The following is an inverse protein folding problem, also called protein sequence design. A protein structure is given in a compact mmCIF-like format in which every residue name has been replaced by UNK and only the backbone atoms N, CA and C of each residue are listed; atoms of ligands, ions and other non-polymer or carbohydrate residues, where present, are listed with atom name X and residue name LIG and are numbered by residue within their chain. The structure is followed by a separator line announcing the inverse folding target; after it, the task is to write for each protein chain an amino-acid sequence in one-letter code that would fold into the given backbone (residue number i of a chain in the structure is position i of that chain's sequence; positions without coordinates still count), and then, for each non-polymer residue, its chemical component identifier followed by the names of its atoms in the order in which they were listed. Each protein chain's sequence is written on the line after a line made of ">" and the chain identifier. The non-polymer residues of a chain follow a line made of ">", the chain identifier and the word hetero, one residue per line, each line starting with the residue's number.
data_IF_434352344900
#
_entry.id   IF_434352344900
#
_cell.length_a   1.000
_cell.length_b   1.000
_cell.length_c   1.000
_cell.angle_alpha   90.00
_cell.angle_beta   90.00
_cell.angle_gamma   90.00
#
_symmetry.space_group_name_H-M   'P 1'
#
loop_
_entity.id
_entity.type
_entity.pdbx_description
1 polymer ?
#
# COMPACT_ATOMS: atom_id res chain seq x y z
N UNK A 1 6.33 4.90 24.56
CA UNK A 1 5.12 4.66 24.59
C UNK A 1 4.55 4.35 23.27
N UNK A 2 3.55 3.25 23.04
CA UNK A 2 2.59 3.09 22.02
C UNK A 2 3.85 3.29 20.70
N UNK A 3 4.14 2.25 20.23
CA UNK A 3 4.76 1.83 18.58
C UNK A 3 3.91 1.00 18.11
N UNK A 4 2.81 0.58 18.12
CA UNK A 4 1.44 -0.17 17.88
C UNK A 4 1.73 1.13 15.98
N UNK A 5 1.86 0.11 15.20
CA UNK A 5 2.18 0.57 13.87
C UNK A 5 0.93 0.94 13.22
N UNK A 6 0.36 2.15 13.69
CA UNK A 6 -0.72 2.69 13.33
C UNK A 6 -0.93 2.79 11.42
N UNK A 7 -1.82 1.83 11.03
CA UNK A 7 -2.17 2.05 9.35
C UNK A 7 -2.50 3.80 9.18
N UNK A 8 -2.22 4.17 8.62
CA UNK A 8 -2.43 6.13 8.31
C UNK A 8 -2.91 5.97 7.01
N UNK A 9 -3.80 7.13 6.38
CA UNK A 9 -3.68 7.38 4.78
C UNK A 9 -2.52 7.48 3.98
N UNK A 10 -1.98 8.35 4.74
CA UNK A 10 -0.63 8.39 4.06
C UNK A 10 0.58 7.22 3.81
N UNK A 11 -0.07 5.81 4.31
CA UNK A 11 0.87 4.72 4.33
C UNK A 11 0.40 4.19 3.10
N UNK A 12 -1.11 4.08 2.21
CA UNK A 12 -1.57 3.75 1.39
C UNK A 12 -1.15 4.55 0.08
N UNK A 13 -0.49 4.10 -0.56
CA UNK A 13 0.15 3.83 -2.33
C UNK A 13 -0.82 4.13 -2.88
N UNK A 14 -0.52 5.04 -4.17
CA UNK A 14 -1.32 5.47 -5.12
C UNK A 14 -2.06 3.81 -5.64
N UNK A 15 -1.45 3.38 -6.14
CA UNK A 15 -1.59 2.30 -6.35
C UNK A 15 -2.64 0.70 -5.13
N UNK A 16 -2.76 1.49 -4.39
CA UNK A 16 -3.79 0.76 -2.99
C UNK A 16 -2.85 -0.22 -2.53
N UNK A 17 -1.64 -0.06 -2.98
CA UNK A 17 -0.90 -1.05 -1.77
C UNK A 17 -0.93 -0.07 -0.01
N UNK A 18 -1.06 -1.20 0.69
CA UNK A 18 -0.93 -0.85 2.41
C UNK A 18 0.79 -0.60 2.43
N UNK A 19 1.27 0.39 2.56
CA UNK A 19 2.53 0.22 2.80
C UNK A 19 3.16 0.00 4.06
N UNK A 20 2.18 0.12 5.23
CA UNK A 20 2.20 -0.22 6.44
C UNK A 20 2.71 -1.88 6.49
N UNK A 21 2.30 -2.85 5.80
CA UNK A 21 2.26 -4.04 5.62
C UNK A 21 3.72 -4.50 5.09
N UNK A 22 4.27 -3.84 4.52
CA UNK A 22 5.70 -3.41 3.66
C UNK A 22 7.04 -3.68 4.63
N UNK A 23 7.62 -4.97 4.37
CA UNK A 23 9.07 -5.26 5.17
C UNK A 23 9.36 -3.98 5.46
N UNK A 24 9.94 -3.60 4.58
CA UNK A 24 10.93 -2.53 4.51
C UNK A 24 10.16 -1.48 5.22
N UNK A 25 8.99 -0.85 5.62
CA UNK A 25 8.37 0.22 6.81
C UNK A 25 8.06 -0.30 7.97
N UNK A 26 8.13 -1.53 8.16
CA UNK A 26 8.18 -2.20 9.50
C UNK A 26 9.37 -2.66 10.34
N UNK A 27 10.50 -2.90 9.83
CA UNK A 27 11.96 -2.57 10.00
C UNK A 27 11.86 -1.96 11.19
N UNK A 28 13.06 -1.79 12.38
CA UNK A 28 13.36 -0.55 13.06
C UNK A 28 13.80 0.35 13.10
N UNK A 29 15.33 -0.01 12.23
CA UNK A 29 16.01 1.20 11.24
C UNK A 29 15.83 1.28 9.90
N UNK A 30 15.85 2.67 9.67
CA UNK A 30 15.36 3.02 8.02
C UNK A 30 14.23 2.37 7.66
N UNK A 31 13.24 2.78 8.24
CA UNK A 31 11.97 2.76 8.12
C UNK A 31 11.53 3.13 6.77
N UNK A 32 10.82 2.62 5.55
CA UNK A 32 10.62 3.50 4.31
C UNK A 32 9.09 4.29 5.07
N UNK A 33 9.27 5.42 4.48
CA UNK A 33 8.26 6.34 5.23
C UNK A 33 6.61 6.01 4.56
N UNK A 34 6.84 5.14 3.35
CA UNK A 34 5.88 4.97 2.85
C UNK A 34 5.82 5.69 1.05
N UNK A 35 4.77 5.28 0.26
CA UNK A 35 5.46 6.36 -1.10
C UNK A 35 4.96 7.31 -1.38
N UNK A 36 3.82 8.52 -0.70
CA UNK A 36 3.82 9.50 -0.79
C UNK A 36 4.58 10.15 0.14
N UNK A 37 5.22 9.54 0.69
CA UNK A 37 6.40 10.54 2.38
C UNK A 37 7.37 11.64 1.25
N UNK A 38 7.30 11.46 -0.23
CA UNK A 38 8.55 12.17 -0.83
C UNK A 38 10.09 11.26 -0.53
N UNK A 39 10.37 11.05 0.71
CA UNK A 39 11.27 10.57 1.36
C UNK A 39 11.62 8.53 1.25
N UNK A 40 12.62 8.03 0.66
CA UNK A 40 12.93 7.31 -0.01
C UNK A 40 14.01 6.10 0.48
N UNK A 41 13.74 4.77 0.96
CA UNK A 41 14.71 3.91 1.98
C UNK A 41 14.92 2.45 0.74
N UNK A 42 14.09 2.59 -0.11
CA UNK A 42 14.31 1.57 -1.03
C UNK A 42 14.53 1.45 -2.65
N UNK A 43 15.56 1.22 -3.53
CA UNK A 43 15.51 0.88 -4.90
C UNK A 43 14.04 1.00 -5.55
N UNK A 44 13.31 -0.12 -5.13
CA UNK A 44 12.57 -1.27 -6.08
C UNK A 44 11.42 0.19 -5.95
N UNK A 45 10.49 0.53 -4.99
CA UNK A 45 9.73 1.80 -4.62
C UNK A 45 10.42 3.19 -5.76
N UNK A 46 11.77 3.26 -5.79
CA UNK A 46 12.15 4.71 -6.04
C UNK A 46 12.32 4.42 -7.85
N UNK A 47 12.04 3.79 -7.97
CA UNK A 47 12.13 3.59 -10.06
C UNK A 47 10.56 2.77 -10.12
N UNK A 48 9.62 3.37 -9.28
CA UNK A 48 7.99 2.00 -9.58
C UNK A 48 7.68 3.43 -10.34
N UNK A 49 7.26 2.58 -11.75
CA UNK A 49 6.77 3.65 -13.13
C UNK A 49 5.16 3.99 -12.39
N UNK A 50 4.51 3.38 -11.75
CA UNK A 50 3.10 3.71 -10.81
C UNK A 50 3.68 4.97 -9.96
N UNK A 51 4.48 4.80 -9.27
CA UNK A 51 4.25 5.98 -8.52
C UNK A 51 4.95 7.00 -8.90
N UNK A 52 5.74 7.16 -9.53
CA UNK A 52 6.56 8.46 -11.40
C UNK A 52 5.45 8.70 -12.43
N UNK A 53 4.39 7.91 -12.27
CA UNK A 53 3.27 7.95 -13.47
C UNK A 53 2.99 9.54 -13.86
N UNK A 54 3.61 10.13 -14.42
CA UNK A 54 3.22 11.52 -14.95
C UNK A 54 1.78 11.61 -15.48
N UNK A 55 0.38 10.75 -15.53
CA UNK A 55 -0.32 10.81 -16.49
C UNK A 55 -1.25 10.70 -15.17
N UNK A 56 -0.80 10.75 -14.03
CA UNK A 56 -1.95 10.54 -12.45
C UNK A 56 -2.70 11.61 -12.50
N UNK A 57 -4.03 11.19 -12.74
CA UNK A 57 -4.84 12.73 -12.29
C UNK A 57 -5.76 12.98 -10.89
N UNK A 58 -5.16 12.37 -10.18
CA UNK A 58 -5.42 12.71 -8.39
C UNK A 58 -3.95 11.93 -7.60
N UNK A 59 -4.74 11.63 -6.39
CA UNK A 59 -3.82 10.80 -5.08
C UNK A 59 -4.02 9.13 -5.93
N UNK A 60 -4.78 9.10 -6.11
CA UNK A 60 -4.57 7.24 -6.95
C UNK A 60 -5.28 6.97 -7.80
N UNK A 61 -4.74 5.60 -8.21
CA UNK A 61 -4.64 5.55 -9.66
C UNK A 61 -5.92 5.28 -10.23
N UNK A 62 -7.08 5.24 -9.18
CA UNK A 62 -8.72 5.33 -10.24
C UNK A 62 -9.13 6.74 -10.39
N UNK A 63 -8.49 8.00 -9.82
CA UNK A 63 -8.87 9.23 -10.65
C UNK A 63 -8.54 9.13 -11.73
N UNK A 64 -7.89 8.48 -12.84
CA UNK A 64 -7.40 8.10 -13.88
C UNK A 64 -8.54 7.64 -15.11
N UNK A 65 -8.82 8.59 -16.05
CA UNK A 65 -10.22 8.47 -17.10
C UNK A 65 -9.61 6.27 -17.75
N UNK A 66 -8.46 6.24 -17.52
CA UNK A 66 -7.61 4.68 -18.16
C UNK A 66 -7.72 3.43 -17.04
N UNK A 67 -8.55 3.94 -16.31
CA UNK A 67 -8.80 3.06 -15.37
C UNK A 67 -9.70 1.85 -15.07
N UNK A 68 -8.99 0.49 -15.12
CA UNK A 68 -7.75 0.03 -14.55
C UNK A 68 -6.84 -0.03 -15.57
N UNK A 69 -5.41 0.86 -15.59
CA UNK A 69 -4.74 0.56 -16.78
C UNK A 69 -3.66 -0.85 -16.64
N UNK A 70 -3.16 -0.65 -17.99
CA UNK A 70 -2.01 -1.99 -17.80
C UNK A 70 -0.76 -2.07 -16.16
N UNK A 71 -0.81 -0.93 -16.31
CA UNK A 71 0.72 -1.01 -14.94
C UNK A 71 -0.52 -1.41 -13.72
N UNK A 72 -1.75 -1.03 -13.33
CA UNK A 72 -2.34 -1.11 -12.71
C UNK A 72 -2.70 -2.96 -12.72
N UNK A 73 -3.01 -3.38 -13.68
CA UNK A 73 -3.80 -4.71 -13.88
C UNK A 73 -2.13 -5.98 -13.67
N UNK A 74 -1.00 -5.01 -14.26
CA UNK A 74 0.03 -6.17 -14.05
C UNK A 74 0.52 -5.98 -12.45
N UNK A 75 0.68 -5.12 -11.55
CA UNK A 75 0.95 -5.16 -10.05
C UNK A 75 0.15 -5.94 -9.72
N UNK A 76 -1.39 -5.61 -9.75
CA UNK A 76 -2.78 -6.40 -9.24
C UNK A 76 -2.16 -8.23 -9.13
N UNK A 77 -1.94 -8.55 -10.81
CA UNK A 77 -1.68 -9.77 -11.36
C UNK A 77 -0.55 -10.55 -10.16
N UNK A 78 0.50 -10.16 -9.99
CA UNK A 78 1.42 -10.05 -9.54
C UNK A 78 1.26 -9.86 -7.99
N UNK A 79 0.76 -9.01 -7.68
CA UNK A 79 0.39 -9.31 -5.59
C UNK A 79 -0.43 -10.02 -5.66
N UNK A 80 -1.72 -10.71 -6.14
CA UNK A 80 -2.57 -11.48 -6.23
C UNK A 80 -1.55 -12.79 -6.08
N UNK A 81 -1.32 -12.94 -6.93
CA UNK A 81 -0.03 -14.77 -7.27
C UNK A 81 0.96 -14.81 -5.90
N UNK A 82 1.24 -13.42 -5.31
CA UNK A 82 2.38 -13.58 -4.89
C UNK A 82 2.42 -13.43 -3.08
N UNK A 83 1.26 -12.84 -2.72
CA UNK A 83 1.36 -12.42 -1.82
C UNK A 83 -0.49 -12.19 -1.36
N UNK A 84 -1.22 -12.87 -1.83
CA UNK A 84 -3.03 -13.09 -1.46
C UNK A 84 -3.29 -11.96 -1.56
N UNK A 85 -3.03 -10.17 -2.32
CA UNK A 85 -3.17 -9.11 -2.20
C UNK A 85 -3.99 -8.39 -3.38
N UNK A 86 -5.11 -7.82 -3.41
CA UNK A 86 -5.18 -7.39 -4.74
C UNK A 86 -5.20 -5.58 -4.15
N UNK A 87 -4.31 -4.81 -5.61
CA UNK A 87 -4.41 -3.64 -5.55
C UNK A 87 -5.67 -2.83 -5.89
N UNK A 88 -6.35 -4.42 -7.19
CA UNK A 88 -7.77 -3.35 -7.87
C UNK A 88 -9.04 -3.39 -6.75
N UNK A 89 -8.85 -4.45 -6.10
CA UNK A 89 -10.07 -4.72 -4.88
C UNK A 89 -9.53 -3.43 -3.79
N UNK A 90 -8.53 -3.51 -3.55
CA UNK A 90 -8.21 -2.05 -2.48
C UNK A 90 -8.82 -0.60 -2.92
N UNK A 91 -8.25 -0.47 -4.31
CA UNK A 91 -8.50 0.52 -5.03
C UNK A 91 -10.02 0.91 -5.33
N UNK A 92 -10.93 0.21 -5.43
CA UNK A 92 -12.28 -0.26 -5.87
C UNK A 92 -12.98 0.30 -4.08
N UNK A 93 -12.35 -0.55 -2.77
CA UNK A 93 -12.86 -0.29 -1.80
C UNK A 93 -12.64 0.91 -1.40
N UNK A 94 -11.33 2.10 -1.38
CA UNK A 94 -11.22 3.28 -1.23
C UNK A 94 -12.39 4.10 -2.10
N UNK A 95 -12.42 3.94 -3.49
CA UNK A 95 -13.15 4.77 -4.21
C UNK A 95 -14.69 4.57 -3.96
N UNK A 96 -14.91 3.28 -3.66
CA UNK A 96 -16.53 3.33 -3.54
C UNK A 96 -16.80 3.33 -2.35
N UNK A 97 -16.04 3.26 -0.81
CA UNK A 97 -16.49 3.04 0.59
C UNK A 97 -15.83 3.82 1.51
N UNK A 98 -14.53 4.81 0.99
CA UNK A 98 -13.73 5.92 1.10
C UNK A 98 -12.46 4.94 1.84
N UNK A 99 -11.49 5.94 2.49
CA UNK A 99 -10.26 5.92 2.90
C UNK A 99 -10.56 5.29 4.20
N UNK A 100 -11.51 6.03 5.71
CA UNK A 100 -11.54 5.55 6.83
C UNK A 100 -12.04 3.52 6.77
N UNK A 101 -13.05 3.82 6.14
CA UNK A 101 -13.35 2.09 5.48
C UNK A 101 -12.56 1.15 5.14
N UNK A 102 -11.50 1.86 4.31
CA UNK A 102 -10.48 0.80 4.02
C UNK A 102 -9.57 0.75 5.38
N UNK A 103 -9.15 1.65 5.80
CA UNK A 103 -8.49 1.53 6.80
C UNK A 103 -8.77 1.02 8.15
N UNK A 104 -10.00 0.96 8.23
CA UNK A 104 -10.88 -0.07 9.55
C UNK A 104 -10.75 -1.45 9.11
N UNK A 105 -10.77 -1.97 7.87
CA UNK A 105 -10.81 -2.90 7.02
C UNK A 105 -9.22 -3.76 7.08
N UNK A 106 -8.21 -2.96 6.82
CA UNK A 106 -6.98 -3.03 6.70
C UNK A 106 -6.41 -3.62 7.87
N UNK A 107 -6.70 -2.32 9.16
CA UNK A 107 -5.96 -3.02 10.63
C UNK A 107 -6.89 -4.18 11.08
N UNK A 108 -8.28 -4.66 10.98
CA UNK A 108 -9.06 -5.56 11.70
C UNK A 108 -8.15 -6.48 10.37
N UNK A 109 -7.79 -6.48 9.41
CA UNK A 109 -7.43 -8.11 8.84
C UNK A 109 -5.71 -8.15 8.97
N UNK A 110 -5.19 -7.22 9.56
CA UNK A 110 -3.27 -7.38 9.23
C UNK A 110 -2.94 -6.88 10.56
N UNK A 111 -3.68 -6.24 11.70
CA UNK A 111 -2.98 -5.93 12.53
C UNK A 111 -4.18 -6.78 14.34
N UNK A 112 -2.72 -7.42 15.13
CA UNK A 112 -3.38 -7.98 15.98
C UNK A 112 -2.21 -7.50 17.31
N UNK A 113 -2.77 -7.84 18.32
CA UNK A 113 -2.01 -7.73 19.52
C UNK A 113 -0.51 -8.29 19.67
N UNK A 114 -0.12 -9.44 18.49
CA UNK A 114 1.07 -9.47 18.26
C UNK A 114 1.77 -8.77 16.83
N UNK A 115 1.05 -7.63 16.69
CA UNK A 115 1.76 -6.92 15.60
C UNK A 115 1.30 -6.34 14.65
N UNK A 116 2.08 -6.04 13.64
CA UNK A 116 1.21 -5.80 12.18
C UNK A 116 1.75 -7.30 11.36
N UNK A 117 0.75 -7.76 10.55
CA UNK A 117 1.33 -8.73 9.51
C UNK A 117 1.53 -8.15 8.38
N UNK A 118 3.52 -8.47 7.90
CA UNK A 118 4.15 -8.04 6.54
C UNK A 118 3.59 -9.40 5.51
N UNK A 119 3.37 -8.54 4.49
CA UNK A 119 2.81 -9.60 3.20
C UNK A 119 3.70 -10.16 2.50
N UNK A 120 5.35 -9.47 2.43
CA UNK A 120 5.94 -10.32 1.92
C UNK A 120 7.01 -11.15 2.46
N UNK A 121 6.68 -10.96 3.78
CA UNK A 121 7.63 -12.24 4.12
C UNK A 121 6.52 -13.06 5.20
N UNK A 122 5.55 -12.71 5.68
CA UNK A 122 4.87 -13.45 6.20
C UNK A 122 4.57 -13.31 7.82
N UNK A 123 5.33 -12.44 8.07
CA UNK A 123 6.23 -12.57 9.51
C UNK A 123 5.07 -11.67 10.60
N UNK A 124 4.91 -11.19 11.66
CA UNK A 124 4.45 -9.99 12.46
C UNK A 124 5.46 -9.05 13.11
N UNK A 125 4.86 -7.99 13.03
CA UNK A 125 6.51 -7.00 13.64
C UNK A 125 5.55 -6.08 14.45
#
# INVERSE_FOLDING_TARGET
>A
MDTKSTITPKLIAPCGMNCGLCFHHLKDKDKCPGCLSGRMVNKRCLNCAIKLCKERKGDYCFDCDKFPCDRINHIDTRYKKRYGMSMLENLEIIKNKGMDYFLKQQKQKYVTSEGTYCVHDKKRY
#
